data_IF_732150299676
#
_entry.id   IF_732150299676
#
_cell.length_a   1.000
_cell.length_b   1.000
_cell.length_c   1.000
_cell.angle_alpha   90.00
_cell.angle_beta   90.00
_cell.angle_gamma   90.00
#
_symmetry.space_group_name_H-M   'P 1'
#
loop_
_entity.id
_entity.type
_entity.pdbx_description
1 polymer ?
#
# COMPACT_ATOMS: atom_id res chain seq x y z
N UNK A 1 29.95 26.94 -7.21
CA UNK A 1 29.61 26.68 -5.85
C UNK A 1 28.14 26.53 -5.07
N UNK A 2 27.16 26.55 -5.89
CA UNK A 2 25.93 26.26 -5.24
C UNK A 2 25.63 24.74 -5.38
N UNK A 3 26.10 24.15 -6.91
CA UNK A 3 25.73 22.66 -6.57
C UNK A 3 27.08 21.93 -5.92
N UNK A 4 27.94 22.37 -5.17
CA UNK A 4 28.40 21.51 -3.98
C UNK A 4 27.87 21.18 -2.72
N UNK A 5 27.59 22.73 -2.73
CA UNK A 5 26.84 23.14 -1.31
C UNK A 5 25.03 21.84 -0.53
N UNK A 6 24.50 22.03 -2.30
CA UNK A 6 23.05 21.21 -1.99
C UNK A 6 23.39 19.57 -1.94
N UNK A 7 24.19 18.92 -2.34
CA UNK A 7 25.33 17.63 -2.47
C UNK A 7 25.71 17.62 -1.34
N UNK A 8 26.27 17.94 -0.44
CA UNK A 8 26.95 17.62 1.25
C UNK A 8 25.81 17.92 1.62
N UNK A 9 24.72 18.65 1.86
CA UNK A 9 23.22 18.51 3.17
C UNK A 9 22.86 16.83 3.87
N UNK A 10 23.09 16.88 4.89
CA UNK A 10 22.58 15.48 5.59
C UNK A 10 21.26 15.19 4.53
N UNK A 11 20.62 16.12 4.72
CA UNK A 11 19.13 15.76 4.31
C UNK A 11 19.26 15.83 2.72
N UNK A 12 19.65 15.88 1.92
CA UNK A 12 20.13 15.66 0.35
C UNK A 12 20.33 14.26 0.39
N UNK A 13 21.64 13.53 1.32
CA UNK A 13 21.85 12.16 0.98
C UNK A 13 20.69 11.17 1.58
N UNK A 14 20.31 11.68 2.72
CA UNK A 14 19.27 10.87 3.16
C UNK A 14 17.66 10.84 2.24
N UNK A 15 17.36 11.80 1.58
CA UNK A 15 16.19 11.82 0.45
C UNK A 15 17.04 10.35 -0.77
N UNK A 16 18.18 11.00 -0.75
CA UNK A 16 19.02 9.99 -2.24
C UNK A 16 18.53 8.37 -1.44
N UNK A 17 18.82 8.02 -0.33
CA UNK A 17 18.83 6.77 0.03
C UNK A 17 17.29 6.30 0.19
N UNK A 18 16.59 7.27 0.53
CA UNK A 18 14.89 6.81 0.24
C UNK A 18 14.62 6.85 -0.98
N UNK A 19 14.69 7.76 -2.27
CA UNK A 19 14.25 7.78 -3.28
C UNK A 19 15.13 6.70 -4.28
N UNK A 20 15.97 5.90 -3.87
CA UNK A 20 17.02 5.34 -4.60
C UNK A 20 16.32 3.75 -4.32
N UNK A 21 16.15 3.61 -3.21
CA UNK A 21 15.81 2.67 -1.98
C UNK A 21 14.32 2.32 -2.59
N UNK A 22 13.14 3.29 -2.76
CA UNK A 22 12.04 3.11 -3.03
C UNK A 22 11.98 2.41 -4.62
N UNK A 23 12.65 3.03 -5.93
CA UNK A 23 12.88 2.69 -7.02
C UNK A 23 13.14 1.13 -7.20
N UNK A 24 14.13 0.58 -5.95
CA UNK A 24 14.59 -0.87 -6.23
C UNK A 24 13.78 -1.64 -5.74
N UNK A 25 13.35 -0.85 -4.34
CA UNK A 25 12.00 -1.76 -4.16
C UNK A 25 10.93 -1.77 -4.98
N UNK A 26 10.70 -1.25 -5.74
CA UNK A 26 9.59 -1.44 -6.81
C UNK A 26 10.10 -1.90 -8.32
N UNK A 27 11.03 -2.20 -7.97
CA UNK A 27 11.86 -2.87 -9.05
C UNK A 27 11.61 -4.11 -9.05
N UNK A 28 11.99 -4.53 -7.86
CA UNK A 28 12.17 -6.26 -7.20
C UNK A 28 10.47 -6.92 -7.31
N UNK A 29 9.65 -5.35 -6.41
CA UNK A 29 7.94 -5.76 -6.52
C UNK A 29 7.93 -6.28 -8.09
N UNK A 30 7.95 -5.60 -8.85
CA UNK A 30 7.52 -5.81 -10.39
C UNK A 30 8.10 -7.16 -11.08
N UNK A 31 9.32 -7.44 -10.70
CA UNK A 31 10.11 -8.53 -10.85
C UNK A 31 9.57 -9.80 -10.01
N UNK A 32 9.14 -9.64 -8.88
CA UNK A 32 7.71 -10.64 -8.24
C UNK A 32 6.69 -11.06 -8.96
N UNK A 33 5.98 -10.46 -9.36
CA UNK A 33 4.90 -10.23 -10.61
C UNK A 33 5.57 -11.08 -12.09
N UNK A 34 6.01 -11.01 -12.24
CA UNK A 34 6.78 -11.53 -13.37
C UNK A 34 6.99 -12.99 -12.97
N UNK A 35 7.85 -13.33 -11.98
CA UNK A 35 7.97 -14.60 -11.60
C UNK A 35 6.59 -15.35 -11.60
N UNK A 36 5.39 -14.84 -10.69
CA UNK A 36 4.39 -15.23 -10.37
C UNK A 36 3.04 -15.42 -11.71
N UNK A 37 3.33 -14.66 -12.66
CA UNK A 37 2.89 -14.91 -13.91
C UNK A 37 3.62 -16.25 -14.66
N UNK A 38 4.73 -16.52 -14.81
CA UNK A 38 5.38 -16.91 -15.04
C UNK A 38 4.95 -19.09 -14.09
N UNK A 39 5.17 -19.01 -13.43
CA UNK A 39 4.92 -20.05 -13.05
C UNK A 39 3.28 -20.40 -12.10
N UNK A 40 2.66 -19.76 -12.30
CA UNK A 40 1.07 -19.86 -11.71
C UNK A 40 0.23 -18.99 -13.13
N UNK A 41 0.62 -17.83 -13.98
CA UNK A 41 -0.28 -17.90 -15.38
C UNK A 41 -1.86 -17.02 -14.49
N UNK A 42 -2.63 -17.59 -14.91
CA UNK A 42 -4.77 -17.57 -14.27
C UNK A 42 -5.00 -18.56 -13.85
N UNK A 43 -3.99 -19.98 -12.65
CA UNK A 43 -4.67 -20.80 -12.64
C UNK A 43 -5.27 -20.47 -11.23
N UNK A 44 -6.22 -21.29 -11.37
CA UNK A 44 -7.56 -21.28 -10.05
C UNK A 44 -7.41 -21.37 -8.58
N UNK A 45 -5.87 -21.88 -8.18
CA UNK A 45 -4.85 -22.39 -6.97
C UNK A 45 -4.48 -20.49 -6.72
N UNK A 46 -4.22 -19.98 -7.70
CA UNK A 46 -3.45 -18.84 -7.48
C UNK A 46 -4.50 -17.51 -7.31
N UNK A 47 -5.66 -17.89 -8.25
CA UNK A 47 -6.66 -17.00 -8.08
C UNK A 47 -7.28 -16.52 -6.76
N UNK A 48 -7.59 -17.86 -6.08
CA UNK A 48 -7.57 -18.12 -4.73
C UNK A 48 -6.66 -17.90 -3.36
N UNK A 49 -5.38 -18.06 -3.97
CA UNK A 49 -4.30 -17.77 -2.90
C UNK A 49 -4.49 -16.06 -3.02
N UNK A 50 -4.93 -15.48 -4.06
CA UNK A 50 -5.00 -14.03 -4.66
C UNK A 50 -6.01 -13.34 -3.57
N UNK A 51 -6.82 -14.14 -3.37
CA UNK A 51 -8.43 -13.65 -2.82
C UNK A 51 -8.50 -13.60 -1.37
N UNK A 52 -7.36 -14.58 -0.86
CA UNK A 52 -6.75 -14.80 0.32
C UNK A 52 -5.79 -13.61 0.87
N UNK A 53 -4.85 -13.30 0.06
CA UNK A 53 -3.87 -12.65 0.07
C UNK A 53 -4.49 -11.12 -0.20
N UNK A 54 -6.14 -10.97 -0.70
CA UNK A 54 -6.39 -9.56 -0.92
C UNK A 54 -6.59 -9.30 0.60
N UNK A 55 -7.56 -9.85 0.89
CA UNK A 55 -8.46 -10.01 2.40
C UNK A 55 -6.98 -9.12 3.37
N UNK A 56 -5.87 -10.11 3.14
CA UNK A 56 -4.65 -9.86 4.20
C UNK A 56 -4.01 -8.43 3.94
N UNK A 57 -4.01 -8.20 2.50
CA UNK A 57 -3.23 -7.00 2.60
C UNK A 57 -4.18 -5.92 2.73
N UNK A 58 -5.69 -5.93 2.76
CA UNK A 58 -6.28 -4.73 3.07
C UNK A 58 -6.09 -4.29 4.91
N UNK A 59 -5.91 -5.41 5.48
CA UNK A 59 -5.39 -5.62 7.17
C UNK A 59 -4.00 -4.95 7.09
N UNK A 60 -3.60 -4.94 6.28
CA UNK A 60 -2.11 -4.55 6.37
C UNK A 60 -1.98 -3.48 6.06
N UNK A 61 -2.86 -2.63 4.92
CA UNK A 61 -2.86 -1.01 4.49
C UNK A 61 -3.55 -0.65 5.82
N UNK A 62 -4.16 -0.77 6.49
CA UNK A 62 -4.50 -0.07 7.33
C UNK A 62 -3.73 0.20 8.74
N UNK A 63 -2.90 -0.54 8.82
CA UNK A 63 -1.64 -1.34 9.95
C UNK A 63 -0.61 -0.79 9.64
N UNK A 64 0.17 -0.53 8.44
CA UNK A 64 1.29 -0.37 7.66
C UNK A 64 1.46 1.07 6.87
N UNK A 65 3.15 1.17 6.98
CA UNK A 65 3.61 1.88 6.24
C UNK A 65 2.82 3.44 6.35
N UNK A 66 2.81 4.34 5.24
CA UNK A 66 2.49 5.48 5.66
C UNK A 66 1.63 6.32 6.45
N UNK A 67 0.75 5.67 6.48
CA UNK A 67 -0.24 5.72 7.89
C UNK A 67 0.19 5.78 9.06
N UNK A 68 0.79 4.94 9.36
CA UNK A 68 1.34 4.80 10.69
C UNK A 68 2.62 5.34 11.19
N UNK A 69 3.04 5.90 9.59
CA UNK A 69 4.57 7.19 10.14
C UNK A 69 3.74 8.59 10.34
N UNK A 70 2.72 8.32 9.47
CA UNK A 70 2.25 10.04 9.48
C UNK A 70 1.48 10.34 11.14
N UNK A 71 1.44 9.00 11.56
CA UNK A 71 0.81 9.07 12.94
C UNK A 71 1.84 9.65 13.89
N UNK A 72 3.47 8.62 13.93
CA UNK A 72 3.89 8.13 14.56
C UNK A 72 5.40 8.84 14.76
N UNK A 73 5.30 9.00 13.61
CA UNK A 73 6.86 9.98 13.12
C UNK A 73 7.01 11.02 13.75
N UNK A 74 6.19 11.93 14.06
CA UNK A 74 6.32 12.91 14.44
C UNK A 74 6.16 12.80 15.70
N UNK A 75 5.65 11.97 16.40
CA UNK A 75 5.94 11.52 18.08
C UNK A 75 7.30 11.28 18.12
N UNK A 76 7.55 10.47 17.58
CA UNK A 76 9.18 9.69 17.94
C UNK A 76 10.35 10.57 18.17
N UNK A 77 10.21 11.31 16.57
CA UNK A 77 11.52 12.74 15.99
C UNK A 77 11.30 13.86 16.74
N UNK A 78 10.12 13.76 17.64
CA UNK A 78 10.04 14.99 19.08
C UNK A 78 10.92 14.45 20.00
N UNK A 79 11.21 13.26 20.23
CA UNK A 79 11.93 13.20 21.41
C UNK A 79 13.26 12.45 21.35
N UNK A 80 13.53 12.24 20.08
CA UNK A 80 15.19 12.20 19.55
C UNK A 80 15.64 13.34 19.62
N UNK A 81 15.00 14.61 19.01
CA UNK A 81 15.33 16.15 18.57
C UNK A 81 15.60 16.75 20.15
N UNK A 82 14.75 16.25 20.86
CA UNK A 82 14.71 16.79 22.61
C UNK A 82 16.41 16.13 23.46
N UNK A 83 16.72 15.16 22.48
CA UNK A 83 17.67 14.32 23.36
C UNK A 83 17.60 12.94 23.57
N UNK A 84 15.72 13.12 24.28
CA UNK A 84 15.62 11.80 24.64
C UNK A 84 15.53 10.79 24.15
N UNK A 85 16.06 9.41 24.73
CA UNK A 85 15.88 8.57 24.06
C UNK A 85 14.31 7.67 24.32
N UNK A 86 13.75 6.83 23.23
CA UNK A 86 12.91 5.97 23.37
C UNK A 86 13.13 4.75 24.24
N UNK A 87 11.80 4.80 24.89
CA UNK A 87 11.96 3.36 25.82
C UNK A 87 11.59 1.82 25.12
N UNK A 88 12.64 0.85 23.90
CA UNK A 88 11.81 0.09 23.16
C UNK A 88 12.12 -0.82 23.49
N UNK A 89 11.77 -1.19 24.51
CA UNK A 89 11.10 -2.26 25.89
C UNK A 89 9.44 -2.39 25.82
N UNK A 90 9.32 -0.64 25.54
CA UNK A 90 7.68 -0.64 25.78
C UNK A 90 6.95 -0.94 23.93
N UNK A 91 8.06 -0.01 23.66
CA UNK A 91 7.56 -0.18 21.80
C UNK A 91 7.16 -1.74 21.56
N UNK A 92 8.42 -2.77 21.61
CA UNK A 92 8.30 -3.87 21.95
C UNK A 92 7.26 -4.51 22.18
N UNK A 93 7.14 -4.43 23.57
CA UNK A 93 5.39 -5.11 24.59
C UNK A 93 3.93 -4.78 23.80
N UNK A 94 4.33 -2.92 23.22
CA UNK A 94 3.27 -2.81 22.53
C UNK A 94 2.63 -3.37 21.01
N UNK A 95 4.08 -3.63 20.45
CA UNK A 95 4.15 -3.87 19.05
C UNK A 95 3.57 -5.53 18.81
N UNK A 96 4.33 -5.87 19.80
CA UNK A 96 3.65 -7.67 19.81
C UNK A 96 2.39 -8.18 20.19
N UNK A 97 1.62 -7.02 21.36
CA UNK A 97 0.53 -7.47 21.53
C UNK A 97 -0.80 -7.28 20.78
N UNK A 98 -0.06 -5.98 19.93
CA UNK A 98 -1.03 -5.68 19.17
C UNK A 98 -0.51 -6.65 17.50
N UNK A 99 0.39 -6.81 17.18
CA UNK A 99 0.89 -7.91 16.09
C UNK A 99 -0.12 -9.55 16.18
N UNK A 100 -0.52 -9.50 17.85
CA UNK A 100 -1.06 -10.91 17.88
C UNK A 100 -2.25 -10.65 17.47
N UNK A 101 -2.94 -9.43 18.14
CA UNK A 101 -4.56 -9.03 18.04
C UNK A 101 -4.86 -9.23 16.48
N UNK A 102 -3.73 -8.42 15.31
CA UNK A 102 -4.17 -8.60 14.05
C UNK A 102 -3.94 -9.78 13.40
N UNK A 103 -3.08 -10.44 14.13
CA UNK A 103 -3.07 -11.96 13.55
C UNK A 103 -4.47 -12.78 13.70
N UNK A 104 -4.88 -12.73 15.08
CA UNK A 104 -5.95 -13.01 14.99
C UNK A 104 -7.19 -12.79 14.81
N UNK A 105 -7.30 -11.49 14.24
CA UNK A 105 -8.65 -10.78 13.78
C UNK A 105 -8.28 -11.00 12.05
N UNK A 106 -7.15 -11.38 11.53
CA UNK A 106 -7.19 -11.81 10.06
C UNK A 106 -7.48 -12.86 9.79
N UNK A 107 -7.18 -14.08 11.08
CA UNK A 107 -7.86 -15.34 11.11
C UNK A 107 -9.01 -15.78 11.19
N UNK A 108 -9.66 -14.60 11.59
CA UNK A 108 -11.78 -14.90 11.84
C UNK A 108 -12.15 -14.77 10.78
N UNK A 109 -11.28 -13.50 9.77
CA UNK A 109 -11.92 -13.40 8.22
C UNK A 109 -11.23 -14.45 7.27
N UNK A 110 -10.15 -14.97 7.35
CA UNK A 110 -9.46 -15.64 5.98
C UNK A 110 -9.90 -17.16 6.61
N UNK A 111 -10.20 -17.34 7.13
CA UNK A 111 -10.59 -18.86 7.61
C UNK A 111 -12.31 -19.35 7.64
N UNK A 112 -13.05 -18.14 7.39
CA UNK A 112 -14.29 -18.60 6.67
C UNK A 112 -14.29 -18.08 5.40
N UNK A 113 -13.84 -17.43 5.11
CA UNK A 113 -13.30 -17.11 3.23
C UNK A 113 -12.21 -18.03 2.68
N UNK A 114 -11.58 -19.25 3.53
CA UNK A 114 -10.97 -20.59 3.10
C UNK A 114 -12.19 -21.41 2.79
N UNK A 115 -13.39 -21.66 3.72
CA UNK A 115 -14.71 -22.90 3.11
C UNK A 115 -15.47 -21.92 2.15
N UNK A 116 -15.38 -20.70 1.71
CA UNK A 116 -16.15 -20.33 0.89
C UNK A 116 -15.88 -20.13 -1.08
N UNK A 117 -14.31 -20.25 -1.11
CA UNK A 117 -13.15 -20.70 -1.61
C UNK A 117 -13.23 -22.15 -2.37
N UNK A 118 -12.74 -22.73 -1.47
CA UNK A 118 -11.77 -24.05 -2.08
C UNK A 118 -12.34 -25.32 -0.86
N UNK A 119 -13.47 -25.71 -0.72
CA UNK A 119 -13.94 -26.86 -0.05
C UNK A 119 -12.65 -28.00 -0.06
N UNK A 120 -12.66 -28.35 -1.37
CA UNK A 120 -11.81 -29.41 -2.03
C UNK A 120 -10.41 -29.11 -1.34
N UNK A 121 -9.26 -28.34 -1.71
CA UNK A 121 -8.07 -27.93 -1.01
C UNK A 121 -8.23 -27.27 0.21
N UNK A 122 -8.92 -27.51 1.13
CA UNK A 122 -9.17 -27.27 2.75
C UNK A 122 -7.65 -26.72 3.19
N UNK A 123 -7.34 -27.68 3.68
CA UNK A 123 -5.79 -27.86 4.28
C UNK A 123 -4.63 -26.77 3.71
N UNK A 124 -4.83 -27.16 2.35
CA UNK A 124 -3.50 -26.14 1.52
C UNK A 124 -3.93 -24.70 2.05
N UNK A 125 -5.12 -24.56 1.54
CA UNK A 125 -5.87 -22.86 2.11
C UNK A 125 -5.37 -22.68 3.38
N UNK A 126 -6.14 -23.22 4.42
CA UNK A 126 -5.75 -23.08 5.72
C UNK A 126 -4.14 -22.69 6.10
N UNK A 127 -3.57 -23.54 5.28
CA UNK A 127 -2.17 -23.43 5.29
C UNK A 127 -1.51 -22.02 5.24
N UNK A 128 -1.88 -21.56 4.17
CA UNK A 128 -1.69 -20.52 3.10
C UNK A 128 -1.75 -19.31 4.19
N UNK A 129 -3.45 -19.18 4.59
CA UNK A 129 -3.97 -18.09 5.72
C UNK A 129 -3.50 -18.13 7.00
N UNK A 130 -2.90 -19.26 7.91
CA UNK A 130 -1.66 -19.32 8.74
C UNK A 130 -0.66 -18.28 8.18
N UNK A 131 0.14 -18.39 7.00
CA UNK A 131 0.98 -18.31 6.74
C UNK A 131 1.04 -16.82 6.88
N UNK A 132 0.25 -16.09 5.97
CA UNK A 132 -0.27 -14.97 5.20
C UNK A 132 -0.79 -14.10 6.61
N UNK A 133 -1.71 -14.51 7.87
CA UNK A 133 -1.24 -14.04 9.10
C UNK A 133 -0.30 -13.76 9.98
N UNK A 134 0.90 -14.38 9.69
CA UNK A 134 2.20 -14.49 10.09
C UNK A 134 2.83 -13.16 9.30
N UNK A 135 2.90 -13.00 7.95
CA UNK A 135 3.20 -12.08 7.00
C UNK A 135 2.65 -10.55 7.23
N UNK A 136 1.30 -10.43 7.50
CA UNK A 136 0.81 -9.61 8.27
C UNK A 136 0.70 -9.25 9.42
N UNK A 137 1.04 -9.99 10.86
CA UNK A 137 1.35 -9.23 11.67
C UNK A 137 2.57 -8.90 11.84
N UNK A 138 3.77 -9.59 11.30
CA UNK A 138 5.62 -9.53 10.88
C UNK A 138 5.51 -7.72 10.41
N UNK A 139 4.60 -7.78 9.32
CA UNK A 139 4.88 -6.53 8.57
C UNK A 139 4.68 -5.21 9.73
N UNK A 140 3.18 -5.20 10.38
CA UNK A 140 2.76 -4.44 11.37
C UNK A 140 3.90 -4.23 12.11
N UNK A 141 4.14 -5.54 13.31
CA UNK A 141 5.65 -5.37 13.93
C UNK A 141 6.68 -4.57 13.29
N UNK A 142 7.09 -4.83 12.40
CA UNK A 142 8.27 -4.28 11.17
C UNK A 142 8.44 -2.72 10.82
N UNK A 143 6.99 -2.48 10.87
CA UNK A 143 6.86 -0.83 10.59
C UNK A 143 6.79 -0.27 11.72
N UNK A 144 6.18 -0.28 12.48
CA UNK A 144 6.60 0.33 13.74
C UNK A 144 7.87 0.37 14.25
N UNK A 145 9.05 -0.62 13.98
CA UNK A 145 10.02 -0.86 14.37
C UNK A 145 11.02 0.18 13.20
N UNK A 146 10.66 0.04 12.07
CA UNK A 146 11.19 1.06 10.88
C UNK A 146 10.86 2.60 11.17
N UNK A 147 9.29 2.90 11.48
CA UNK A 147 9.14 4.15 12.21
C UNK A 147 10.37 4.68 13.14
N UNK A 148 10.69 3.74 13.99
CA UNK A 148 11.37 4.22 15.05
C UNK A 148 12.92 4.47 14.76
N UNK A 149 13.13 3.96 13.46
CA UNK A 149 14.70 4.04 13.24
C UNK A 149 14.82 5.08 12.14
N UNK A 150 13.38 5.65 11.61
CA UNK A 150 13.37 7.29 10.91
C UNK A 150 12.97 8.07 11.96
N UNK A 151 12.51 7.92 13.21
CA UNK A 151 12.39 9.31 14.44
C UNK A 151 13.98 9.46 14.52
N UNK A 152 14.65 8.50 14.68
CA UNK A 152 16.40 8.69 15.31
C UNK A 152 16.81 9.30 14.22
N UNK A 153 16.33 9.55 12.89
CA UNK A 153 17.19 10.16 11.68
C UNK A 153 17.66 8.92 11.04
N UNK A 154 17.56 7.67 11.14
CA UNK A 154 19.13 7.30 10.44
C UNK A 154 18.19 6.34 8.92
N UNK A 155 17.83 7.31 8.40
CA UNK A 155 17.07 6.99 6.85
C UNK A 155 18.42 5.83 6.04
N UNK A 156 19.39 5.87 6.16
CA UNK A 156 20.26 5.21 5.34
C UNK A 156 19.99 3.60 5.93
N UNK A 157 19.55 3.47 7.12
CA UNK A 157 19.62 2.53 7.82
C UNK A 157 18.17 1.60 7.13
N UNK A 158 17.17 2.41 7.55
CA UNK A 158 15.78 2.31 6.55
C UNK A 158 15.67 1.61 5.50
N UNK A 159 16.24 2.66 4.73
CA UNK A 159 15.82 2.64 3.24
C UNK A 159 17.27 1.37 3.40
N UNK A 160 18.04 0.92 3.69
CA UNK A 160 19.19 -0.68 3.31
C UNK A 160 17.81 -1.87 4.04
N UNK A 161 17.11 -1.58 5.43
CA UNK A 161 16.37 -2.64 5.90
C UNK A 161 15.27 -3.10 4.85
N UNK A 162 14.67 -2.26 4.34
CA UNK A 162 13.50 -2.18 3.70
C UNK A 162 13.17 -2.88 2.31
N UNK A 163 14.62 -2.07 1.81
CA UNK A 163 15.48 -2.99 0.24
C UNK A 163 15.71 -4.22 0.64
N UNK A 164 16.66 -4.89 1.68
CA UNK A 164 17.24 -5.84 1.75
C UNK A 164 16.03 -6.82 2.27
N UNK A 165 14.93 -6.65 2.87
CA UNK A 165 13.44 -7.41 3.06
C UNK A 165 12.95 -7.82 1.52
N UNK A 166 12.83 -6.91 0.69
CA UNK A 166 11.95 -7.14 -0.49
C UNK A 166 13.02 -7.84 -1.66
N UNK A 167 14.45 -7.69 -1.46
CA UNK A 167 15.52 -8.58 -2.79
C UNK A 167 15.41 -9.59 -1.91
N UNK A 168 15.20 -9.63 -0.28
CA UNK A 168 15.54 -11.38 -0.15
C UNK A 168 14.07 -12.35 -0.56
N UNK A 169 12.95 -11.59 0.02
CA UNK A 169 11.61 -12.26 -0.78
C UNK A 169 11.77 -12.34 -2.07
N UNK A 170 12.28 -11.65 -2.92
CA UNK A 170 12.28 -11.74 -4.00
C UNK A 170 12.95 -12.61 -5.11
N UNK A 171 13.90 -13.02 -4.53
CA UNK A 171 14.97 -13.82 -4.42
C UNK A 171 14.48 -15.47 -4.14
N UNK A 172 14.19 -15.39 -2.80
CA UNK A 172 13.35 -16.53 -2.24
C UNK A 172 12.11 -17.14 -2.95
N UNK A 173 11.95 -16.26 -3.77
CA UNK A 173 10.55 -16.18 -4.19
C UNK A 173 10.62 -17.53 -5.11
N UNK A 174 11.26 -17.46 -6.22
CA UNK A 174 12.07 -18.54 -7.37
C UNK A 174 12.11 -19.89 -7.00
N UNK A 175 12.89 -20.39 -5.59
CA UNK A 175 13.37 -21.33 -5.24
C UNK A 175 11.78 -21.83 -4.82
N UNK A 176 11.49 -21.17 -3.72
CA UNK A 176 9.99 -21.84 -2.88
C UNK A 176 8.94 -21.87 -3.30
N UNK A 177 8.09 -21.13 -4.52
CA UNK A 177 7.60 -21.10 -5.63
C UNK A 177 7.82 -22.48 -6.30
N UNK A 178 9.11 -23.33 -6.58
CA UNK A 178 9.10 -24.48 -7.05
C UNK A 178 8.89 -25.49 -6.42
N UNK A 179 9.74 -25.49 -5.48
CA UNK A 179 9.39 -26.66 -4.24
C UNK A 179 8.02 -26.35 -3.65
N UNK A 180 7.16 -25.46 -3.27
CA UNK A 180 6.12 -25.35 -2.34
C UNK A 180 5.01 -24.71 -3.43
N UNK A 181 4.97 -24.60 -4.51
CA UNK A 181 4.15 -23.80 -5.36
C UNK A 181 3.08 -22.61 -4.64
N UNK A 182 2.38 -22.54 -4.54
CA UNK A 182 1.55 -21.38 -3.88
C UNK A 182 1.93 -20.72 -3.04
N UNK A 183 2.52 -21.74 -1.74
CA UNK A 183 2.64 -21.62 -0.38
C UNK A 183 3.96 -20.58 -0.24
N UNK A 184 4.44 -21.11 -0.92
CA UNK A 184 6.26 -20.71 -1.48
C UNK A 184 5.97 -19.44 -1.44
N UNK A 185 5.30 -18.40 -1.91
CA UNK A 185 4.85 -17.18 -2.16
C UNK A 185 4.53 -16.71 -0.94
N UNK A 186 3.83 -16.84 -0.27
CA UNK A 186 3.35 -16.38 1.24
C UNK A 186 5.21 -16.64 2.47
N UNK A 187 5.43 -17.64 2.04
CA UNK A 187 6.91 -18.25 2.37
C UNK A 187 8.14 -17.23 2.22
N UNK A 188 7.99 -16.79 1.11
CA UNK A 188 8.66 -16.28 0.46
C UNK A 188 8.92 -14.68 1.45
N UNK A 189 7.90 -14.08 1.75
CA UNK A 189 7.67 -12.91 2.24
C UNK A 189 8.03 -13.15 3.57
N UNK A 190 8.16 -14.69 4.38
CA UNK A 190 8.32 -14.69 5.58
C UNK A 190 9.68 -14.51 6.01
N UNK A 191 10.08 -14.91 5.15
CA UNK A 191 12.04 -15.46 5.38
C UNK A 191 12.15 -13.48 5.08
N UNK A 192 11.95 -12.71 3.99
CA UNK A 192 12.33 -11.57 4.02
C UNK A 192 12.42 -10.95 5.20
N UNK A 193 11.10 -10.48 5.84
CA UNK A 193 11.09 -10.18 7.09
C UNK A 193 11.60 -11.17 8.12
N UNK A 194 11.66 -12.14 8.47
CA UNK A 194 12.75 -12.54 9.18
C UNK A 194 14.13 -12.10 9.31
N UNK A 195 14.34 -12.01 7.90
CA UNK A 195 15.72 -11.30 7.72
C UNK A 195 15.85 -9.46 8.30
N UNK A 196 15.28 -9.20 7.99
CA UNK A 196 14.69 -7.73 8.65
C UNK A 196 14.77 -8.06 10.12
N UNK A 197 14.17 -8.82 10.76
CA UNK A 197 13.78 -8.44 12.04
C UNK A 197 15.12 -9.00 12.84
N UNK A 198 15.87 -10.13 12.17
CA UNK A 198 17.19 -10.37 13.17
C UNK A 198 18.46 -9.73 12.45
N UNK A 199 18.26 -8.96 11.48
CA UNK A 199 19.55 -8.10 11.14
C UNK A 199 19.48 -6.71 11.56
N UNK A 200 18.29 -5.98 11.90
CA UNK A 200 18.08 -4.94 11.65
C UNK A 200 17.45 -4.56 12.32
N UNK A 201 16.56 -5.36 13.62
CA UNK A 201 16.09 -4.80 14.51
C UNK A 201 16.20 -5.54 16.35
N UNK A 202 17.08 -6.77 16.09
CA UNK A 202 17.55 -7.34 17.42
C UNK A 202 18.72 -6.42 17.89
N UNK A 203 19.71 -5.72 17.19
CA UNK A 203 20.58 -5.08 18.18
C UNK A 203 19.67 -4.01 18.12
N UNK A 204 18.55 -3.20 18.24
CA UNK A 204 17.68 -2.24 18.43
C UNK A 204 17.28 -2.93 19.47
N UNK A 205 16.75 -3.85 20.12
CA UNK A 205 15.89 -4.80 21.09
C UNK A 205 16.75 -4.33 22.52
N UNK A 206 18.23 -4.87 22.01
CA UNK A 206 19.13 -4.59 23.54
C UNK A 206 19.24 -3.18 23.72
N UNK A 207 18.86 -2.06 23.04
CA UNK A 207 18.52 -0.74 23.73
C UNK A 207 17.76 -0.69 24.76
N UNK A 208 18.01 -0.81 25.95
CA UNK A 208 17.12 -1.22 27.32
C UNK A 208 17.04 0.34 27.86
N UNK A 209 18.24 1.12 27.62
CA UNK A 209 17.89 2.80 28.57
C UNK A 209 17.15 4.02 27.33
N UNK A 210 16.35 4.19 28.03
CA UNK A 210 15.22 5.54 27.92
C UNK A 210 14.47 5.58 28.07
N UNK A 211 13.92 6.30 28.00
CA UNK A 211 12.20 7.30 28.47
C UNK A 211 11.24 6.51 28.70
N UNK A 212 10.45 5.89 29.51
CA UNK A 212 9.02 5.71 29.16
C UNK A 212 8.00 6.71 28.37
N UNK A 213 8.32 6.56 27.17
CA UNK A 213 6.92 7.27 26.44
C UNK A 213 5.84 6.54 26.62
N UNK A 214 4.50 7.10 26.83
CA UNK A 214 3.37 6.11 26.84
C UNK A 214 2.56 6.52 25.90
N UNK A 215 3.10 5.13 24.66
CA UNK A 215 2.39 4.92 22.97
C UNK A 215 1.34 3.95 23.64
N UNK A 216 0.21 4.97 22.52
CA UNK A 216 -0.67 3.60 22.78
C UNK A 216 -1.58 4.14 21.78
N UNK A 217 -2.79 3.33 20.94
CA UNK A 217 -3.86 3.08 19.94
C UNK A 217 -4.40 4.82 19.99
N UNK A 218 -4.72 5.34 20.88
CA UNK A 218 -4.89 6.78 21.01
C UNK A 218 -3.93 8.02 20.04
N UNK A 219 -2.90 7.46 20.16
CA UNK A 219 -1.66 7.77 19.05
C UNK A 219 -2.10 7.62 17.77
N UNK A 220 -2.48 6.86 17.30
CA UNK A 220 -3.01 6.65 16.15
C UNK A 220 -4.17 6.74 15.43
N UNK A 221 -4.47 7.82 14.36
CA UNK A 221 -5.53 8.55 13.61
C UNK A 221 -5.61 7.31 12.60
N UNK A 222 -6.43 6.66 12.89
CA UNK A 222 -7.17 5.53 11.67
C UNK A 222 -7.97 6.53 10.90
N UNK A 223 -8.62 7.60 10.53
CA UNK A 223 -9.20 8.52 9.38
C UNK A 223 -7.96 8.55 9.07
N UNK A 224 -7.01 9.58 9.20
CA UNK A 224 -6.01 9.64 8.48
C UNK A 224 -5.34 8.68 7.82
N UNK A 225 -5.05 7.70 8.29
CA UNK A 225 -4.80 6.38 7.28
C UNK A 225 -5.34 5.99 6.61
N UNK A 226 -6.94 6.06 6.71
CA UNK A 226 -7.76 5.51 5.85
C UNK A 226 -7.48 6.28 4.79
N UNK A 227 -7.95 8.19 4.72
CA UNK A 227 -7.75 8.76 3.62
C UNK A 227 -6.45 8.93 2.83
N UNK A 228 -5.11 8.67 3.87
CA UNK A 228 -3.49 8.53 3.33
C UNK A 228 -3.56 7.52 2.43
N UNK A 229 -4.25 5.82 2.69
CA UNK A 229 -4.26 5.32 2.16
C UNK A 229 -5.55 4.42 0.97
N UNK A 230 -6.09 5.95 0.55
CA UNK A 230 -7.48 5.41 -0.13
C UNK A 230 -7.38 4.90 -1.58
N UNK A 231 -6.40 5.13 -2.43
CA UNK A 231 -6.14 4.50 -3.28
C UNK A 231 -5.87 2.98 -3.33
N UNK A 232 -5.33 2.78 -2.21
CA UNK A 232 -4.53 1.01 -2.14
C UNK A 232 -5.88 0.44 -1.68
N UNK A 233 -6.85 1.11 -0.87
CA UNK A 233 -7.69 0.55 -0.05
C UNK A 233 -9.04 0.34 -1.28
N UNK A 234 -9.48 1.33 -2.34
CA UNK A 234 -10.19 1.15 -3.31
C UNK A 234 -9.48 0.05 -4.52
N UNK A 235 -8.34 0.04 -4.37
CA UNK A 235 -7.77 -1.33 -5.58
C UNK A 235 -8.03 -2.29 -4.83
N UNK A 236 -7.70 -2.38 -3.49
CA UNK A 236 -7.79 -3.49 -2.69
C UNK A 236 -9.31 -4.23 -2.47
N UNK A 237 -10.36 -3.32 -1.85
CA UNK A 237 -11.51 -3.65 -2.08
C UNK A 237 -12.26 -3.84 -3.54
N UNK A 238 -11.69 -3.11 -4.67
CA UNK A 238 -12.07 -3.99 -6.17
C UNK A 238 -11.99 -5.22 -6.59
N UNK A 239 -10.22 -5.43 -6.09
CA UNK A 239 -9.92 -6.91 -6.27
C UNK A 239 -10.45 -7.85 -5.34
N UNK A 240 -11.03 -7.69 -4.34
CA UNK A 240 -11.82 -8.41 -3.22
C UNK A 240 -13.19 -9.09 -3.78
N UNK A 241 -13.89 -7.68 -4.51
CA UNK A 241 -15.41 -8.14 -5.60
C UNK A 241 -14.92 -9.07 -6.79
N UNK A 242 -14.29 -8.54 -7.12
CA UNK A 242 -14.00 -9.54 -8.43
C UNK A 242 -13.82 -10.72 -8.09
N UNK A 243 -12.94 -11.38 -6.91
CA UNK A 243 -12.71 -12.61 -6.64
C UNK A 243 -13.71 -13.10 -5.94
N UNK A 244 -14.87 -12.65 -5.95
CA UNK A 244 -16.42 -13.45 -5.13
C UNK A 244 -16.56 -14.11 -6.29
N UNK A 245 -16.33 -13.73 -7.60
CA UNK A 245 -16.36 -14.86 -8.79
C UNK A 245 -15.73 -16.13 -8.69
N UNK A 246 -16.40 -17.17 -9.15
CA UNK A 246 -16.08 -18.52 -9.18
C UNK A 246 -14.77 -19.00 -10.14
N UNK A 247 -14.50 -17.59 -10.67
CA UNK A 247 -13.32 -17.95 -12.13
C UNK A 247 -12.11 -17.11 -11.24
N UNK A 248 -11.39 -16.94 -12.77
CA UNK A 248 -9.63 -16.76 -12.72
C UNK A 248 -9.80 -14.92 -12.47
N UNK A 249 -10.90 -14.04 -12.99
CA UNK A 249 -11.09 -12.67 -13.18
C UNK A 249 -9.71 -11.85 -12.25
N UNK A 250 -9.88 -12.42 -11.02
CA UNK A 250 -9.20 -11.98 -9.80
C UNK A 250 -7.40 -11.44 -10.43
N UNK A 251 -7.64 -12.74 -11.02
CA UNK A 251 -5.98 -12.56 -11.54
C UNK A 251 -5.60 -11.31 -12.90
N UNK A 252 -6.34 -11.40 -13.74
CA UNK A 252 -6.66 -10.18 -14.71
C UNK A 252 -6.17 -9.49 -13.97
N UNK A 253 -7.09 -8.97 -13.15
CA UNK A 253 -7.30 -7.83 -12.47
C UNK A 253 -5.70 -7.29 -11.50
N UNK A 254 -5.71 -8.34 -11.52
CA UNK A 254 -4.38 -8.63 -10.09
C UNK A 254 -2.88 -7.64 -11.14
N UNK A 255 -3.11 -8.08 -12.27
CA UNK A 255 -1.69 -7.91 -13.33
C UNK A 255 -1.97 -6.59 -13.78
N UNK A 256 -3.30 -6.44 -14.33
CA UNK A 256 -3.88 -4.86 -14.68
C UNK A 256 -3.92 -3.65 -13.65
N UNK A 257 -3.70 -3.81 -12.20
CA UNK A 257 -3.45 -3.17 -11.61
C UNK A 257 -2.14 -3.28 -10.97
N UNK A 258 -1.20 -4.00 -11.24
CA UNK A 258 -0.15 -4.09 -10.81
C UNK A 258 0.70 -3.08 -11.90
N UNK A 259 0.39 -3.32 -13.05
CA UNK A 259 0.87 -2.35 -14.66
C UNK A 259 0.54 -0.98 -14.14
N UNK A 260 -0.48 -0.70 -14.02
CA UNK A 260 -1.20 0.70 -13.56
C UNK A 260 -0.58 1.38 -12.45
N UNK A 261 -0.20 0.72 -11.41
CA UNK A 261 0.33 0.98 -10.46
C UNK A 261 1.49 1.48 -10.17
N UNK A 262 2.46 1.18 -11.32
CA UNK A 262 3.68 1.23 -11.58
C UNK A 262 3.86 2.77 -11.78
N UNK A 263 2.98 3.47 -12.48
CA UNK A 263 2.28 4.93 -12.62
C UNK A 263 2.18 5.97 -12.20
N UNK A 264 1.31 5.16 -10.91
CA UNK A 264 0.49 6.18 -9.51
C UNK A 264 2.03 6.12 -8.52
N UNK A 265 2.39 5.00 -8.26
CA UNK A 265 3.62 5.47 -7.26
C UNK A 265 5.15 6.00 -7.89
N UNK A 266 5.17 5.20 -8.78
CA UNK A 266 6.74 5.84 -9.82
C UNK A 266 6.32 7.32 -9.59
N UNK A 267 5.61 7.81 -10.18
CA UNK A 267 5.35 9.26 -10.56
C UNK A 267 4.46 10.38 -9.78
N UNK A 268 2.96 10.05 -9.21
CA UNK A 268 2.62 10.48 -8.53
C UNK A 268 2.45 11.03 -7.01
N UNK A 269 3.06 9.72 -6.84
CA UNK A 269 3.10 9.67 -5.23
C UNK A 269 5.09 10.51 -5.05
N UNK A 270 5.67 10.32 -5.89
CA UNK A 270 6.54 11.16 -5.61
C UNK A 270 6.54 12.93 -5.85
N UNK A 271 5.90 13.08 -7.21
CA UNK A 271 5.52 14.75 -7.00
C UNK A 271 4.29 14.75 -5.93
N UNK A 272 3.42 13.68 -5.33
CA UNK A 272 2.92 14.80 -4.39
C UNK A 272 3.79 14.69 -2.86
N UNK A 273 4.85 13.80 -2.52
CA UNK A 273 6.04 14.21 -1.77
C UNK A 273 6.74 15.44 -1.73
N UNK A 274 7.16 16.00 -3.02
CA UNK A 274 7.20 17.32 -3.13
C UNK A 274 6.86 18.28 -2.77
N UNK A 275 5.55 17.83 -3.36
CA UNK A 275 4.19 19.10 -2.98
C UNK A 275 4.13 19.18 -1.78
N UNK A 276 3.74 18.61 -0.93
CA UNK A 276 3.47 18.18 0.39
C UNK A 276 4.63 19.16 1.50
N UNK A 277 5.84 18.92 0.96
CA UNK A 277 6.85 19.37 2.06
C UNK A 277 6.72 21.05 1.62
N UNK A 278 6.40 21.40 0.41
CA UNK A 278 6.63 22.65 -0.44
C UNK A 278 5.68 23.19 0.38
N UNK A 279 4.31 22.67 0.46
CA UNK A 279 3.19 23.39 0.65
C UNK A 279 3.12 23.61 2.94
N UNK A 280 3.81 22.70 3.42
CA UNK A 280 3.74 22.35 5.06
C UNK A 280 5.18 23.76 5.40
N UNK A 281 5.74 24.08 4.03
CA UNK A 281 7.08 25.32 4.13
C UNK A 281 6.54 26.52 4.00
N UNK A 282 6.05 26.89 2.52
CA UNK A 282 5.77 28.44 1.64
C UNK A 282 4.31 28.46 1.70
N UNK A 283 3.62 27.56 1.88
CA UNK A 283 2.34 27.60 1.55
C UNK A 283 1.24 28.23 0.40
N UNK A 284 1.99 27.66 -0.83
CA UNK A 284 2.57 28.22 -2.31
C UNK A 284 1.03 27.32 -2.86
N UNK A 285 -0.14 28.50 -2.91
CA UNK A 285 -1.73 27.48 -3.57
C UNK A 285 -1.46 27.38 -4.93
N UNK A 286 0.04 27.86 -5.75
CA UNK A 286 0.24 27.57 -7.26
C UNK A 286 0.61 26.26 -7.34
N UNK A 287 1.25 25.63 -6.73
CA UNK A 287 1.46 24.01 -6.25
C UNK A 287 0.42 22.89 -6.10
N UNK A 288 -0.80 23.76 -5.65
CA UNK A 288 -2.06 22.59 -5.60
C UNK A 288 -2.67 22.91 -7.26
N UNK A 289 -2.80 23.82 -7.68
CA UNK A 289 -3.06 23.76 -9.26
C UNK A 289 -2.35 23.01 -9.76
N UNK A 290 -0.77 23.23 -9.86
CA UNK A 290 0.46 22.59 -10.70
C UNK A 290 -0.04 21.04 -10.21
N UNK A 291 0.08 20.31 -9.07
CA UNK A 291 0.26 19.16 -8.97
C UNK A 291 -1.40 18.41 -9.58
N UNK A 292 -2.25 19.03 -9.55
CA UNK A 292 -3.70 18.47 -10.04
C UNK A 292 -3.51 18.55 -11.47
N UNK A 293 -2.72 19.76 -12.69
CA UNK A 293 -2.70 19.73 -13.77
C UNK A 293 -1.95 18.50 -14.16
N UNK A 294 -0.97 18.62 -13.66
CA UNK A 294 0.06 17.09 -13.26
C UNK A 294 -0.59 15.75 -13.42
N UNK A 295 -1.51 15.35 -12.93
CA UNK A 295 -2.03 14.25 -12.50
C UNK A 295 -3.01 14.23 -13.61
N UNK A 296 -3.45 14.79 -13.82
CA UNK A 296 -4.78 14.92 -14.82
C UNK A 296 -3.98 14.46 -16.16
N UNK A 297 -2.98 15.12 -16.46
CA UNK A 297 -1.64 14.92 -18.01
C UNK A 297 -1.47 13.96 -17.69
N UNK A 298 -0.94 13.48 -16.76
CA UNK A 298 -0.54 12.04 -16.58
C UNK A 298 -1.69 11.02 -17.00
N UNK A 299 -2.27 10.82 -15.98
CA UNK A 299 -4.02 10.14 -16.31
C UNK A 299 -4.40 9.95 -17.77
N UNK A 300 -4.21 11.21 -18.36
CA UNK A 300 -4.76 11.02 -19.95
C UNK A 300 -3.54 10.13 -20.16
N UNK A 301 -2.29 10.25 -20.32
CA UNK A 301 -1.12 9.67 -20.84
C UNK A 301 -1.69 8.58 -20.66
N UNK A 302 -1.69 7.58 -19.33
CA UNK A 302 -1.99 6.54 -18.87
C UNK A 302 -2.73 6.05 -19.64
N UNK A 303 -4.25 6.44 -20.25
CA UNK A 303 -5.14 6.36 -20.84
C UNK A 303 -4.78 5.77 -22.13
N UNK A 304 -4.64 6.88 -22.63
CA UNK A 304 -3.76 6.80 -24.13
C UNK A 304 -2.88 5.64 -24.24
N UNK A 305 -1.77 5.70 -23.79
CA UNK A 305 -0.59 4.69 -23.34
C UNK A 305 -1.00 3.21 -23.35
N UNK A 306 -1.83 2.86 -22.46
CA UNK A 306 -2.70 1.41 -22.54
C UNK A 306 -3.16 1.13 -23.83
N UNK A 307 -4.47 2.33 -24.33
CA UNK A 307 -5.12 1.86 -25.33
C UNK A 307 -4.14 1.07 -26.35
N UNK A 308 -2.83 2.35 -26.66
CA UNK A 308 -1.99 2.22 -28.08
C UNK A 308 -1.04 0.90 -27.64
N UNK A 309 -0.91 0.88 -26.71
CA UNK A 309 0.55 -0.38 -26.49
C UNK A 309 -0.04 -0.76 -25.32
N UNK A 310 -0.64 -0.97 -24.28
CA UNK A 310 -1.38 -1.93 -23.19
C UNK A 310 -0.90 -3.11 -23.75
N UNK A 311 -1.94 -3.88 -24.48
CA UNK A 311 -1.19 -4.83 -25.35
C UNK A 311 -0.23 -5.94 -25.42
N UNK A 312 0.73 -4.84 -26.13
CA UNK A 312 1.93 -4.93 -26.62
C UNK A 312 2.65 -5.08 -25.23
N UNK A 313 2.43 -4.53 -24.38
CA UNK A 313 3.22 -3.96 -22.80
C UNK A 313 2.74 -5.29 -22.02
N UNK A 314 1.68 -6.33 -21.74
CA UNK A 314 1.45 -6.83 -21.06
C UNK A 314 2.26 -8.22 -21.76
N UNK A 315 1.79 -8.37 -22.82
CA UNK A 315 2.32 -9.56 -23.70
C UNK A 315 4.05 -9.78 -23.51
N UNK A 316 4.53 -8.39 -23.81
CA UNK A 316 5.51 -8.73 -23.57
C UNK A 316 6.30 -8.91 -22.17
N UNK A 317 6.16 -8.24 -21.02
CA UNK A 317 6.13 -8.52 -19.53
C UNK A 317 5.96 -9.82 -19.32
N UNK A 318 4.46 -10.41 -19.10
CA UNK A 318 3.91 -11.23 -19.29
C UNK A 318 3.60 -12.38 -19.26
N UNK A 319 4.20 -12.82 -21.06
CA UNK A 319 3.34 -13.44 -21.92
C UNK A 319 4.70 -14.48 -21.96
N UNK A 320 5.05 -15.67 -20.80
CA UNK A 320 5.69 -16.38 -20.56
C UNK A 320 5.35 -17.47 -19.01
N UNK A 321 5.90 -18.93 -19.74
CA UNK A 321 5.19 -19.96 -18.94
C UNK A 321 3.71 -20.10 -18.53
N UNK A 322 3.27 -20.00 -17.78
CA UNK A 322 2.49 -20.42 -17.34
C UNK A 322 0.95 -19.22 -17.91
N UNK A 323 1.65 -18.10 -17.89
CA UNK A 323 0.96 -17.11 -18.56
C UNK A 323 0.46 -16.86 -20.32
N UNK A 324 -0.94 -17.18 -20.79
CA UNK A 324 -0.79 -17.49 -22.57
C UNK A 324 -0.93 -16.31 -22.75
N UNK A 325 -1.43 -16.05 -24.40
CA UNK A 325 -1.94 -15.21 -24.89
C UNK A 325 -3.21 -14.91 -24.12
N UNK A 326 -4.30 -15.93 -24.53
CA UNK A 326 -5.79 -15.60 -24.11
C UNK A 326 -5.32 -14.97 -22.67
N UNK A 327 -4.80 -14.93 -21.45
CA UNK A 327 -4.44 -14.14 -20.36
C UNK A 327 -4.01 -12.51 -20.59
N UNK A 328 -3.08 -12.61 -21.50
CA UNK A 328 -2.65 -10.68 -22.31
C UNK A 328 -3.91 -10.26 -22.75
N UNK A 329 -4.62 -11.19 -23.45
CA UNK A 329 -5.64 -9.98 -24.14
C UNK A 329 -6.86 -10.18 -22.41
N UNK A 330 -7.58 -10.96 -21.69
CA UNK A 330 -8.40 -10.73 -20.50
C UNK A 330 -7.54 -9.87 -19.88
N UNK A 331 -5.95 -9.98 -19.33
CA UNK A 331 -5.45 -9.16 -18.49
C UNK A 331 -5.57 -7.28 -19.43
N UNK A 332 -5.42 -7.15 -20.57
CA UNK A 332 -5.08 -5.88 -21.07
C UNK A 332 -7.16 -5.41 -21.31
N UNK A 333 -8.43 -5.91 -21.20
CA UNK A 333 -9.18 -5.36 -21.18
C UNK A 333 -9.33 -4.92 -19.84
N UNK A 334 -8.99 -5.57 -18.88
CA UNK A 334 -9.67 -5.29 -17.65
C UNK A 334 -8.38 -4.26 -17.33
N UNK A 335 -6.96 -4.36 -18.02
CA UNK A 335 -6.21 -2.46 -17.55
C UNK A 335 -7.06 -1.34 -18.36
N UNK A 336 -7.26 -1.78 -19.88
CA UNK A 336 -8.14 -0.53 -20.47
C UNK A 336 -9.66 -0.15 -19.96
N UNK A 337 -10.33 -1.04 -19.38
CA UNK A 337 -11.67 -0.75 -18.64
C UNK A 337 -10.97 0.15 -16.99
N UNK A 338 -9.83 -0.29 -16.10
CA UNK A 338 -9.30 -0.04 -14.99
C UNK A 338 -8.54 1.70 -15.50
N UNK A 339 -7.81 2.01 -16.53
CA UNK A 339 -6.81 3.01 -16.95
C UNK A 339 -8.06 3.91 -16.97
N UNK A 340 -9.32 4.36 -16.79
CA UNK A 340 -10.11 5.69 -16.45
C UNK A 340 -10.12 5.98 -14.86
N UNK A 341 -10.30 5.26 -13.92
CA UNK A 341 -10.50 5.12 -12.64
C UNK A 341 -9.39 5.58 -12.34
N UNK A 342 -7.68 5.39 -12.82
CA UNK A 342 -7.20 5.88 -12.75
C UNK A 342 -6.56 7.36 -12.61
N UNK A 343 -7.20 8.05 -13.38
CA UNK A 343 -7.55 9.43 -13.70
C UNK A 343 -7.64 9.82 -12.22
N UNK A 344 -8.91 9.26 -11.79
CA UNK A 344 -9.39 10.53 -10.52
C UNK A 344 -8.84 9.94 -9.33
N UNK A 345 -8.08 8.96 -9.37
CA UNK A 345 -7.04 8.42 -8.10
C UNK A 345 -5.90 9.47 -8.49
N UNK A 346 -5.17 9.84 -9.21
CA UNK A 346 -4.43 10.43 -9.29
C UNK A 346 -4.82 11.55 -9.09
N UNK A 347 -5.51 12.32 -9.55
CA UNK A 347 -6.40 14.08 -9.23
C UNK A 347 -6.77 13.65 -7.77
N UNK A 348 -7.02 12.56 -7.28
CA UNK A 348 -7.64 12.46 -5.75
C UNK A 348 -6.21 12.85 -4.92
N UNK A 349 -5.61 11.88 -5.08
CA UNK A 349 -4.29 12.02 -4.72
C UNK A 349 -3.46 13.42 -4.06
N UNK A 350 -3.45 13.93 -5.48
CA UNK A 350 -2.90 15.07 -5.56
C UNK A 350 -3.55 16.36 -4.62
N UNK A 351 -4.87 16.66 -4.82
CA UNK A 351 -5.52 17.64 -4.20
C UNK A 351 -6.25 17.13 -2.66
N UNK A 352 -5.71 15.81 -2.22
CA UNK A 352 -5.69 15.71 -0.69
C UNK A 352 -4.05 16.36 0.22
N UNK A 353 -3.10 16.14 -0.70
CA UNK A 353 -1.91 16.68 -0.41
C UNK A 353 -1.84 18.59 0.88
N UNK A 354 -3.10 19.15 0.37
CA UNK A 354 -2.47 20.62 1.17
C UNK A 354 -3.45 20.09 2.42
N UNK A 355 -4.42 18.86 2.53
CA UNK A 355 -4.84 18.78 3.78
C UNK A 355 -4.16 18.52 4.41
N UNK A 356 -2.81 17.59 4.43
CA UNK A 356 -2.55 16.53 5.16
C UNK A 356 -1.55 17.58 5.32
N UNK A 357 -0.64 18.75 4.73
CA UNK A 357 0.12 19.87 5.05
C UNK A 357 -0.38 20.00 6.62
N UNK A 358 -1.28 20.28 6.87
CA UNK A 358 -1.76 20.84 8.04
C UNK A 358 -2.06 19.95 9.37
N UNK A 359 -1.80 20.78 10.68
CA UNK A 359 -1.82 20.19 12.20
C UNK A 359 -2.66 19.24 12.13
N UNK A 360 -2.06 17.77 12.58
CA UNK A 360 -3.61 16.76 12.83
C UNK A 360 -4.63 16.66 13.66
N UNK A 361 -4.41 17.69 14.53
CA UNK A 361 -5.41 18.29 15.68
C UNK A 361 -6.20 19.05 14.93
N UNK A 362 -6.10 20.30 14.12
CA UNK A 362 -7.17 20.35 13.29
C UNK A 362 -7.97 19.81 12.34
N UNK A 363 -7.31 19.10 11.75
CA UNK A 363 -7.85 18.27 10.43
C UNK A 363 -8.73 16.93 11.14
N UNK A 364 -8.30 16.82 12.62
CA UNK A 364 -9.08 15.35 13.18
C UNK A 364 -10.55 14.96 12.63
N UNK A 365 -11.50 16.07 13.00
CA UNK A 365 -12.88 16.70 13.17
C UNK A 365 -13.25 16.15 11.16
N UNK A 366 -12.21 16.83 10.45
CA UNK A 366 -12.79 16.69 8.88
C UNK A 366 -12.60 15.60 8.90
N UNK A 367 -11.57 14.95 8.93
CA UNK A 367 -10.83 13.62 8.52
C UNK A 367 -11.65 12.07 8.83
N UNK A 368 -12.44 12.50 10.24
CA UNK A 368 -13.13 11.26 10.87
C UNK A 368 -14.41 11.52 9.13
N UNK A 369 -14.91 12.82 9.18
CA UNK A 369 -16.09 13.00 8.63
C UNK A 369 -15.88 12.19 6.98
N UNK A 370 -14.67 12.99 6.64
CA UNK A 370 -14.18 12.38 5.48
C UNK A 370 -14.17 10.78 5.12
N UNK A 371 -13.47 10.49 6.02
CA UNK A 371 -13.64 8.63 6.52
C UNK A 371 -14.81 7.93 6.55
N UNK A 372 -15.96 8.18 7.57
CA UNK A 372 -16.84 7.76 7.50
C UNK A 372 -17.83 7.85 5.90
N UNK A 373 -17.79 8.70 5.40
CA UNK A 373 -18.56 8.69 4.02
C UNK A 373 -17.95 7.53 3.20
N UNK A 374 -16.76 7.42 3.37
CA UNK A 374 -16.06 6.52 2.56
C UNK A 374 -16.40 5.30 2.61
N UNK A 375 -16.24 5.19 4.04
CA UNK A 375 -16.60 3.67 4.84
C UNK A 375 -18.36 3.56 4.45
N UNK A 376 -19.04 3.93 4.59
CA UNK A 376 -20.61 4.25 4.12
C UNK A 376 -20.64 3.69 2.99
N UNK A 377 -20.17 4.47 1.78
CA UNK A 377 -20.18 4.52 0.50
C UNK A 377 -19.85 2.72 0.03
N UNK A 378 -18.22 2.08 0.87
CA UNK A 378 -18.19 1.15 0.49
C UNK A 378 -19.11 0.30 0.88
N UNK A 379 -19.66 0.26 2.27
CA UNK A 379 -20.98 -0.53 2.81
C UNK A 379 -22.53 -0.42 1.98
N UNK A 380 -22.72 0.70 1.87
CA UNK A 380 -24.13 0.66 0.27
C UNK A 380 -23.59 0.24 -0.98
N UNK A 381 -22.39 0.30 -1.59
CA UNK A 381 -21.56 -0.49 -2.69
C UNK A 381 -22.43 -2.35 -2.18
N UNK A 382 -21.83 -2.76 -1.28
CA UNK A 382 -22.13 -3.98 -0.80
C UNK A 382 -23.00 -4.66 -0.81
N UNK A 383 -24.32 -3.82 0.10
CA UNK A 383 -25.61 -3.79 -0.33
C UNK A 383 -26.02 -3.61 -1.06
N UNK A 384 -25.89 -3.01 -2.09
CA UNK A 384 -26.27 -3.05 -4.07
C UNK A 384 -25.68 -4.11 -4.40
N UNK A 385 -24.72 -4.41 -4.51
CA UNK A 385 -24.49 -5.77 -4.94
C UNK A 385 -25.14 -7.14 -4.35
N UNK A 386 -25.39 -7.08 -3.34
CA UNK A 386 -26.26 -8.67 -3.16
C UNK A 386 -27.64 -8.38 -3.34
N UNK A 387 -28.24 -7.33 -3.75
CA UNK A 387 -29.51 -7.21 -4.93
C UNK A 387 -29.44 -7.37 -6.52
N UNK A 388 -28.19 -7.11 -6.89
CA UNK A 388 -27.97 -6.80 -8.30
C UNK A 388 -27.49 -8.10 -8.94
N UNK A 389 -27.87 -8.66 -10.22
CA UNK A 389 -27.59 -9.88 -10.82
C UNK A 389 -26.38 -9.61 -11.93
N UNK A 390 -25.26 -8.42 -11.42
CA UNK A 390 -24.46 -8.18 -12.55
C UNK A 390 -23.30 -9.13 -11.76
N UNK A 391 -22.61 -9.42 -13.24
CA UNK A 391 -21.44 -10.31 -12.29
C UNK A 391 -20.07 -9.47 -11.70
N UNK A 392 -19.66 -10.40 -10.95
CA UNK A 392 -18.24 -9.88 -9.94
C UNK A 392 -17.54 -8.92 -11.04
N UNK A 393 -17.07 -9.03 -11.87
CA UNK A 393 -16.30 -8.05 -12.62
C UNK A 393 -17.34 -7.00 -12.93
N UNK A 394 -18.10 -6.57 -13.53
CA UNK A 394 -18.92 -5.67 -13.25
C UNK A 394 -18.74 -4.63 -11.85
N UNK A 395 -19.29 -5.52 -11.31
CA UNK A 395 -19.43 -4.71 -9.40
C UNK A 395 -17.86 -4.33 -9.07
N UNK A 396 -17.06 -4.96 -9.48
CA UNK A 396 -15.81 -4.51 -9.76
C UNK A 396 -15.42 -3.18 -10.12
N UNK A 397 -15.38 -3.20 -11.25
CA UNK A 397 -15.56 -1.77 -12.05
C UNK A 397 -16.52 -0.91 -11.46
N UNK A 398 -18.02 -1.06 -11.14
CA UNK A 398 -18.55 0.28 -10.48
C UNK A 398 -17.96 0.29 -9.65
N UNK A 399 -17.02 -0.68 -8.57
CA UNK A 399 -17.01 0.32 -6.80
C UNK A 399 -15.32 1.15 -7.35
N UNK A 400 -14.42 0.59 -8.24
CA UNK A 400 -13.54 1.40 -8.27
C UNK A 400 -13.84 2.92 -9.25
N UNK A 401 -14.76 2.46 -10.13
CA UNK A 401 -15.41 3.93 -10.67
C UNK A 401 -15.73 4.61 -9.43
N UNK A 402 -16.92 3.99 -8.58
CA UNK A 402 -17.80 5.19 -8.11
C UNK A 402 -16.49 5.76 -6.68
N UNK A 403 -15.67 4.51 -6.13
CA UNK A 403 -15.13 5.61 -5.21
C UNK A 403 -13.86 6.04 -5.10
N UNK A 404 -13.63 6.08 -6.78
CA UNK A 404 -12.33 6.48 -7.63
C UNK A 404 -13.52 8.10 -7.42
N UNK A 405 -14.53 8.29 -7.96
CA UNK A 405 -14.91 9.55 -8.22
C UNK A 405 -15.35 10.40 -6.61
N UNK A 406 -16.12 9.49 -5.80
CA UNK A 406 -15.76 9.78 -4.63
C UNK A 406 -14.98 10.56 -4.19
N UNK A 407 -13.68 9.71 -3.99
CA UNK A 407 -12.42 10.25 -3.25
C UNK A 407 -11.61 12.01 -3.98
N UNK A 408 -12.43 12.08 -5.72
CA UNK A 408 -11.83 13.42 -5.92
C UNK A 408 -12.96 14.50 -5.38
N UNK A 409 -13.96 13.63 -4.68
CA UNK A 409 -15.39 14.75 -4.48
C UNK A 409 -14.55 15.32 -2.87
N UNK A 410 -14.08 14.07 -1.79
CA UNK A 410 -13.72 14.38 -0.93
C UNK A 410 -12.65 15.10 -0.86
N UNK A 411 -11.52 14.85 -1.76
CA UNK A 411 -10.42 15.80 -1.97
C UNK A 411 -10.34 16.89 -2.14
N UNK A 412 -11.48 17.27 -2.90
CA UNK A 412 -11.90 18.76 -3.36
C UNK A 412 -12.40 19.28 -2.39
N UNK A 413 -12.77 18.69 -1.45
CA UNK A 413 -13.72 19.30 0.24
C UNK A 413 -12.48 19.57 0.49
N UNK A 414 -11.36 18.64 1.28
CA UNK A 414 -10.25 18.55 1.78
C UNK A 414 -9.45 19.70 1.50
N UNK A 415 -9.55 20.10 0.18
CA UNK A 415 -8.63 20.91 -0.50
C UNK A 415 -9.18 22.65 0.03
N UNK A 416 -10.92 22.88 -0.26
CA UNK A 416 -11.58 24.14 0.31
C UNK A 416 -11.49 23.79 2.01
N UNK A 417 -11.02 22.69 2.95
CA UNK A 417 -11.00 23.08 4.13
C UNK A 417 -9.95 23.30 4.67
N UNK A 418 -8.85 23.30 3.76
CA UNK A 418 -7.28 23.66 3.65
C UNK A 418 -6.86 25.33 3.41
N UNK A 419 -8.09 25.77 2.41
CA UNK A 419 -8.16 27.27 2.51
C UNK A 419 -8.89 28.18 3.91
N UNK A 420 -9.99 27.27 4.28
CA UNK A 420 -10.86 28.11 5.22
C UNK A 420 -9.68 27.94 6.52
N UNK A 421 -9.08 26.93 6.76
CA UNK A 421 -8.70 26.47 8.13
C UNK A 421 -7.24 27.53 8.16
N UNK A 422 -7.06 27.85 6.82
CA UNK A 422 -5.54 28.63 6.94
C UNK A 422 -6.04 30.16 7.20
N UNK A 423 -7.48 30.76 6.80
CA UNK A 423 -7.40 31.90 7.04
C UNK A 423 -7.70 32.36 8.47
N UNK A 424 -8.31 31.40 9.26
CA UNK A 424 -8.32 31.62 11.12
C UNK A 424 -6.95 31.59 11.30
#
# INVERSE_FOLDING_TARGET
MFKSYVLKSKSFIDFLYMFISNIIKKGFGFVREIILAYFFGSSMVYANFLLLKTAADLFSQLTQGSALQASLLPNFSSVYEKGHKVSLSNVLVFSNNLAWKIFLVSQLIQIPLVFYISPENFWLFIMISLVLGVVISSNFFSSIFLIVIQGKGDFKKFSISTTVDMFVSTVLLYPLSLMFGVIGIAVSRVAGLGVLIYKYFTPIFNETEGDKISFGMKDINLSIMLLGNFANIIMFLSRFVVGLDAGNNITFFNYSIVLLNVFLTAIIMNVNTIVLRRLSVKKEVKLIVFSFLISLVLGVILVFGVEVYGFSIISFIFERGAFTPEDTILTYEFAKDLSISFIFIFIASALFQPFFSLDQKLIRRESRFMASILVLSVLVLFVIFSFTTTSARENSLIMIYSLSVLSVILAAYSSYKYFTIKTI
#
